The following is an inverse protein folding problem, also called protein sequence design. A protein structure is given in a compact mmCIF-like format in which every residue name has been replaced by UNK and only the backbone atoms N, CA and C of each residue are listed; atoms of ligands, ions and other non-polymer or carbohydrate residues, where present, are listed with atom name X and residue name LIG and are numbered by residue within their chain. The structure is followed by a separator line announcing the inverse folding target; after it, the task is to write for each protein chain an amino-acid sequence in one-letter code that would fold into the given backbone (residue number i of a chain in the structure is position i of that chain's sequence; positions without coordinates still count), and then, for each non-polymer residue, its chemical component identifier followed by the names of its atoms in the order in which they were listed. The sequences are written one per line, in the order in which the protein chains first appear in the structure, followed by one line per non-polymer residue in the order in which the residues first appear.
data_IF_317227558049
#
_entry.id   IF_317227558049
#
_cell.length_a   1.000
_cell.length_b   1.000
_cell.length_c   1.000
_cell.angle_alpha   90.00
_cell.angle_beta   90.00
_cell.angle_gamma   90.00
#
_symmetry.space_group_name_H-M   'P 1'
#
loop_
_entity.id
_entity.type
_entity.pdbx_description
1 polymer ?
#
# COMPACT_ATOMS: atom_id res chain seq x y z
N UNK A 1 7.68 -13.94 -10.07
CA UNK A 1 7.24 -13.19 -10.47
C UNK A 1 5.77 -13.00 -9.67
N UNK A 2 5.19 -13.89 -8.95
CA UNK A 2 3.88 -14.28 -8.44
C UNK A 2 4.05 -12.54 -7.50
N UNK A 3 4.89 -11.94 -6.83
CA UNK A 3 4.99 -10.87 -5.81
C UNK A 3 4.60 -9.59 -6.66
N UNK A 4 5.17 -9.19 -7.93
CA UNK A 4 5.18 -8.29 -8.96
C UNK A 4 3.62 -8.19 -9.41
N UNK A 5 3.26 -9.75 -9.63
CA UNK A 5 1.71 -9.16 -10.00
C UNK A 5 0.69 -9.05 -9.06
N UNK A 6 1.06 -9.35 -7.55
CA UNK A 6 0.49 -9.10 -6.66
C UNK A 6 0.16 -7.84 -6.32
N UNK A 7 1.00 -7.42 -6.34
CA UNK A 7 1.48 -5.66 -6.28
C UNK A 7 1.00 -4.87 -7.22
N UNK A 8 0.91 -4.91 -8.58
CA UNK A 8 0.18 -4.38 -9.71
C UNK A 8 -1.20 -4.86 -9.71
N UNK A 9 -1.95 -5.83 -9.15
CA UNK A 9 -3.27 -5.90 -8.68
C UNK A 9 -3.70 -5.01 -6.97
N UNK A 10 -2.53 -5.00 -6.32
CA UNK A 10 -2.86 -4.19 -5.22
C UNK A 10 -2.86 -2.78 -5.49
N UNK A 11 -1.93 -1.95 -6.35
CA UNK A 11 -2.23 -1.00 -6.72
C UNK A 11 -3.19 -0.31 -7.56
N UNK A 12 -3.79 -1.83 -8.26
CA UNK A 12 -4.86 -1.26 -8.95
C UNK A 12 -6.48 -1.03 -8.20
N UNK A 13 -6.23 -2.04 -7.50
CA UNK A 13 -7.58 -1.96 -6.33
C UNK A 13 -7.31 -0.43 -5.46
N UNK A 14 -5.94 -0.12 -4.86
CA UNK A 14 -6.37 0.88 -4.18
C UNK A 14 -6.48 2.08 -4.63
N UNK A 15 -6.21 2.25 -6.15
CA UNK A 15 -6.51 3.42 -7.40
C UNK A 15 -7.87 3.29 -7.76
N UNK A 16 -8.53 2.37 -7.27
CA UNK A 16 -9.83 2.12 -7.59
C UNK A 16 -10.86 2.39 -6.46
N UNK A 17 -10.32 2.14 -5.41
CA UNK A 17 -10.50 2.63 -4.10
C UNK A 17 -10.55 3.96 -3.64
N UNK A 18 -9.31 4.57 -4.22
CA UNK A 18 -9.15 6.36 -3.81
C UNK A 18 -10.15 6.69 -5.21
N UNK A 19 -10.26 5.96 -6.49
CA UNK A 19 -11.15 6.98 -7.17
C UNK A 19 -12.30 6.71 -6.73
N UNK A 20 -13.41 5.67 -6.44
CA UNK A 20 -14.98 5.64 -5.74
C UNK A 20 -14.69 6.52 -4.75
N UNK A 21 -13.63 6.41 -4.12
CA UNK A 21 -14.12 7.62 -2.49
C UNK A 21 -14.27 9.13 -3.35
N UNK A 22 -13.43 9.52 -4.17
CA UNK A 22 -13.25 10.77 -4.76
C UNK A 22 -14.27 11.02 -5.53
N UNK A 23 -14.59 10.09 -6.68
CA UNK A 23 -16.39 10.23 -7.37
C UNK A 23 -17.38 10.44 -6.13
N UNK A 24 -17.92 9.80 -4.80
CA UNK A 24 -18.64 10.26 -4.07
C UNK A 24 -18.57 11.23 -3.19
N UNK A 25 -17.75 11.51 -3.14
CA UNK A 25 -17.18 12.81 -2.22
C UNK A 25 -17.07 14.19 -3.47
N UNK A 26 -16.64 14.33 -4.13
CA UNK A 26 -16.43 15.79 -4.61
C UNK A 26 -16.09 15.71 -6.19
N UNK A 27 -17.09 15.05 -6.48
CA UNK A 27 -17.23 14.94 -8.10
C UNK A 27 -16.38 14.66 -8.97
N UNK A 28 -14.99 13.84 -8.38
CA UNK A 28 -13.78 13.51 -9.29
C UNK A 28 -13.16 14.92 -9.95
N UNK A 29 -12.86 16.08 -8.46
CA UNK A 29 -11.90 16.68 -8.50
C UNK A 29 -10.71 15.97 -8.07
N UNK A 30 -9.40 16.57 -9.09
CA UNK A 30 -8.27 16.02 -9.14
C UNK A 30 -7.60 16.33 -7.61
N UNK A 31 -8.26 17.52 -7.38
CA UNK A 31 -6.86 17.82 -5.83
C UNK A 31 -7.68 16.82 -4.52
N UNK A 32 -8.92 16.16 -4.85
CA UNK A 32 -9.22 15.91 -3.59
C UNK A 32 -8.97 14.06 -4.01
N UNK A 33 -8.86 13.66 -5.22
CA UNK A 33 -8.38 12.64 -5.54
C UNK A 33 -7.17 12.44 -5.22
N UNK A 34 -5.69 13.27 -5.31
CA UNK A 34 -4.86 13.44 -5.27
C UNK A 34 -4.60 13.51 -3.68
N UNK A 35 -5.35 13.99 -2.76
CA UNK A 35 -5.42 14.04 -1.46
C UNK A 35 -6.06 12.45 -0.83
N UNK A 36 -6.35 11.87 -1.17
CA UNK A 36 -6.88 10.58 -1.12
C UNK A 36 -5.89 9.55 -1.51
N UNK A 37 -5.57 9.84 -2.84
CA UNK A 37 -4.36 8.66 -3.16
C UNK A 37 -3.23 8.82 -2.17
N UNK A 38 -2.77 9.89 -1.56
CA UNK A 38 -1.88 9.70 -0.77
C UNK A 38 -2.07 9.72 0.86
N UNK A 39 -3.28 9.67 1.19
CA UNK A 39 -3.76 8.99 2.30
C UNK A 39 -3.65 7.45 2.47
N UNK A 40 -4.00 6.63 1.13
CA UNK A 40 -4.21 5.33 1.25
C UNK A 40 -2.85 5.26 1.06
N UNK A 41 -1.85 5.88 0.53
CA UNK A 41 -0.28 5.20 0.68
C UNK A 41 0.24 5.48 1.83
N UNK A 42 -0.08 6.44 2.83
CA UNK A 42 0.66 6.58 3.72
C UNK A 42 -0.25 5.17 4.82
N UNK A 43 -1.77 4.75 4.50
CA UNK A 43 -2.27 3.35 5.51
C UNK A 43 -1.39 2.12 4.66
N UNK A 44 -1.13 2.10 3.65
CA UNK A 44 -0.57 0.86 2.98
C UNK A 44 1.03 1.10 3.32
N UNK A 45 1.46 2.20 3.80
CA UNK A 45 2.70 2.59 4.26
C UNK A 45 2.69 2.29 5.98
N UNK A 46 2.34 2.21 6.84
CA UNK A 46 1.87 2.33 8.17
C UNK A 46 1.44 0.24 7.86
N UNK A 47 0.71 -0.04 7.55
CA UNK A 47 0.28 -1.58 7.39
C UNK A 47 1.66 -2.35 7.32
N UNK A 48 2.41 -2.14 5.74
CA UNK A 48 3.67 -2.33 5.95
C UNK A 48 4.83 -2.10 7.14
N UNK A 49 4.96 -1.27 7.67
CA UNK A 49 5.83 -0.91 8.72
C UNK A 49 5.07 -1.88 9.96
N UNK A 50 4.11 -2.04 10.22
CA UNK A 50 3.27 -3.38 11.26
C UNK A 50 3.19 -4.85 10.87
N UNK A 51 3.54 -4.86 9.48
CA UNK A 51 4.02 -6.50 8.99
C UNK A 51 5.27 -6.91 9.22
N UNK A 52 5.57 -5.51 8.51
CA UNK A 52 7.49 -5.70 8.89
C UNK A 52 8.26 -5.36 10.23
N UNK A 53 7.28 -4.38 11.34
CA UNK A 53 8.21 -3.92 12.25
C UNK A 53 8.00 -4.85 12.96
N UNK A 54 6.87 -5.57 13.05
CA UNK A 54 6.21 -6.63 14.22
C UNK A 54 7.75 -7.94 14.17
N UNK A 55 8.47 -7.96 13.19
CA UNK A 55 9.62 -8.60 12.87
C UNK A 55 10.99 -8.13 14.29
N UNK A 56 10.87 -6.84 14.65
CA UNK A 56 12.09 -6.59 15.50
C UNK A 56 11.50 -7.23 17.08
N UNK A 57 10.14 -7.15 17.44
CA UNK A 57 9.99 -8.24 18.94
C UNK A 57 9.98 -9.47 18.58
N UNK A 58 10.81 -9.92 19.96
CA UNK A 58 11.59 -11.16 20.66
C UNK A 58 10.72 -12.16 20.17
N UNK A 59 9.40 -12.18 20.54
CA UNK A 59 8.29 -13.27 20.30
C UNK A 59 8.40 -13.74 18.90
N UNK A 60 8.47 -12.73 17.88
CA UNK A 60 8.68 -13.26 16.20
C UNK A 60 9.52 -14.30 16.37
N UNK A 61 10.78 -14.31 17.15
CA UNK A 61 12.43 -15.09 16.29
C UNK A 61 11.77 -16.51 16.53
N UNK A 62 10.90 -17.16 17.73
CA UNK A 62 11.31 -18.41 17.84
C UNK A 62 10.14 -19.06 16.64
N UNK A 63 9.51 -18.50 15.86
CA UNK A 63 8.67 -18.92 15.20
C UNK A 63 8.99 -18.74 13.38
N UNK A 64 10.13 -19.78 13.17
CA UNK A 64 10.66 -20.07 11.93
C UNK A 64 10.30 -20.17 10.85
N UNK A 65 8.65 -21.02 11.05
CA UNK A 65 7.94 -21.22 9.91
C UNK A 65 7.40 -20.40 8.18
N UNK A 66 7.30 -19.50 9.08
CA UNK A 66 6.74 -18.29 8.55
C UNK A 66 6.87 -17.40 7.67
N UNK A 67 8.28 -17.49 8.25
CA UNK A 67 9.13 -15.65 7.93
C UNK A 67 9.21 -15.90 6.28
N UNK A 68 9.07 -15.98 5.61
CA UNK A 68 9.26 -16.25 3.96
C UNK A 68 7.97 -15.50 3.28
N UNK A 69 6.90 -15.79 4.18
CA UNK A 69 5.40 -15.12 3.33
C UNK A 69 5.22 -14.40 3.92
N UNK A 70 5.59 -13.64 4.77
CA UNK A 70 5.52 -12.13 5.48
C UNK A 70 6.32 -10.95 5.17
N UNK A 71 7.30 -11.68 4.98
CA UNK A 71 8.49 -10.27 3.98
C UNK A 71 8.27 -9.95 2.77
N UNK A 72 7.10 -10.97 2.01
CA UNK A 72 6.98 -11.02 0.54
C UNK A 72 6.04 -9.82 0.85
N UNK A 73 4.65 -10.06 2.13
CA UNK A 73 4.03 -8.85 1.77
C UNK A 73 4.14 -7.54 2.75
N UNK A 74 5.09 -7.16 3.29
CA UNK A 74 5.40 -5.66 3.85
C UNK A 74 6.16 -5.45 2.65
N UNK A 75 6.86 -6.27 1.99
CA UNK A 75 7.75 -5.88 0.72
C UNK A 75 6.07 -5.07 -0.29
N UNK A 76 5.26 -5.91 -0.85
CA UNK A 76 4.26 -5.16 -1.10
C UNK A 76 3.43 -3.92 -1.01
N UNK A 77 3.50 -4.20 0.31
CA UNK A 77 2.92 -2.85 0.68
C UNK A 77 3.61 -1.34 0.67
N UNK A 78 5.02 -1.46 0.69
CA UNK A 78 6.18 -0.60 0.59
C UNK A 78 6.31 -0.27 -1.19
N UNK A 79 5.69 -1.20 -2.45
CA UNK A 79 5.94 -1.14 -3.27
C UNK A 79 4.47 -0.26 -3.73
N UNK A 80 3.46 -0.83 -3.35
CA UNK A 80 2.11 0.04 -3.17
C UNK A 80 2.45 0.92 -3.10
N UNK A 81 2.88 1.88 -1.64
CA UNK A 81 3.07 2.74 -1.47
C UNK A 81 3.73 3.86 -2.02
N UNK A 82 4.58 3.66 -2.81
CA UNK A 82 5.73 4.17 -3.70
C UNK A 82 5.56 4.53 -4.77
N UNK A 83 3.80 3.59 -5.83
CA UNK A 83 3.44 3.55 -6.68
C UNK A 83 2.26 4.44 -6.67
N UNK A 84 1.41 4.86 -5.84
CA UNK A 84 0.03 5.35 -5.07
C UNK A 84 1.24 6.90 -5.24
N UNK A 85 2.40 7.03 -4.22
CA UNK A 85 3.07 8.41 -3.87
C UNK A 85 3.38 8.93 -6.18
N UNK A 86 3.82 8.02 -6.34
CA UNK A 86 4.50 8.41 -7.79
C UNK A 86 3.25 8.93 -8.38
N UNK A 87 2.36 7.84 -8.51
CA UNK A 87 1.00 8.42 -9.43
C UNK A 87 0.55 9.65 -9.04
N UNK A 88 0.28 9.90 -7.81
CA UNK A 88 -0.10 11.09 -6.96
C UNK A 88 0.88 12.62 -7.72
N UNK A 89 2.15 12.33 -7.48
CA UNK A 89 2.87 13.29 -7.94
C UNK A 89 2.87 13.33 -9.65
N UNK A 90 2.64 12.83 -10.03
CA UNK A 90 2.47 12.68 -11.76
C UNK A 90 1.26 13.32 -12.13
N UNK A 91 0.30 13.75 -11.27
CA UNK A 91 -0.96 14.34 -11.63
C UNK A 91 -1.23 15.96 -10.62
N UNK A 92 0.37 16.10 -10.58
CA UNK A 92 0.61 17.86 -10.50
C UNK A 92 0.60 18.85 -11.27
#
# INVERSE_FOLDING_TARGET
MRMISWTGLWTIVALFISGTWAYLSADLDLIVLQSNMRISAAVFFMIGLIVGGVLTTDSAYRSRAKKYYREDWSFICVLVTISLFGISLFLH
#
